data_IF_293379885958
#
_entry.id   IF_293379885958
#
_cell.length_a   1.000
_cell.length_b   1.000
_cell.length_c   1.000
_cell.angle_alpha   90.00
_cell.angle_beta   90.00
_cell.angle_gamma   90.00
#
_symmetry.space_group_name_H-M   'P 1'
#
loop_
_entity.id
_entity.type
_entity.pdbx_description
1 polymer ?
#
# COMPACT_ATOMS: atom_id res chain seq x y z
N UNK A 1 -43.82 2.65 45.42
CA UNK A 1 -42.25 3.06 44.86
C UNK A 1 -43.12 4.32 44.16
N UNK A 2 -42.05 5.49 45.00
CA UNK A 2 -42.51 6.59 44.63
C UNK A 2 -41.79 7.27 43.32
N UNK A 3 -42.45 8.39 42.93
CA UNK A 3 -41.82 8.69 41.30
C UNK A 3 -40.20 9.32 41.23
N UNK A 4 -39.67 9.46 42.39
CA UNK A 4 -38.46 10.05 42.18
C UNK A 4 -37.12 8.48 42.11
N UNK A 5 -37.73 7.65 42.64
CA UNK A 5 -36.66 6.34 42.52
C UNK A 5 -36.86 5.90 41.00
N UNK A 6 -38.08 6.36 40.44
CA UNK A 6 -38.14 5.71 38.50
C UNK A 6 -37.10 6.86 38.15
N UNK A 7 -37.77 8.11 37.99
CA UNK A 7 -35.90 9.15 37.61
C UNK A 7 -34.91 8.47 38.58
N UNK A 8 -34.38 8.36 38.96
CA UNK A 8 -32.93 8.48 39.52
C UNK A 8 -32.35 6.35 38.62
N UNK A 9 -33.63 6.00 38.47
CA UNK A 9 -32.83 4.50 37.53
C UNK A 9 -33.02 4.71 36.22
N UNK A 10 -33.85 5.37 36.00
CA UNK A 10 -33.54 6.16 34.19
C UNK A 10 -32.49 7.03 33.74
N UNK A 11 -31.94 8.18 34.95
CA UNK A 11 -30.82 9.22 34.74
C UNK A 11 -29.45 7.50 34.86
N UNK A 12 -29.13 6.89 35.68
CA UNK A 12 -28.27 6.14 35.53
C UNK A 12 -28.31 5.13 34.62
N UNK A 13 -29.37 4.73 34.17
CA UNK A 13 -29.11 3.73 32.68
C UNK A 13 -28.53 4.72 31.33
N UNK A 14 -29.36 6.01 31.60
CA UNK A 14 -28.73 7.04 30.47
C UNK A 14 -27.16 7.02 30.64
N UNK A 15 -26.45 6.79 32.25
CA UNK A 15 -25.02 7.26 32.20
C UNK A 15 -24.36 6.17 31.75
N UNK A 16 -25.23 4.94 31.72
CA UNK A 16 -24.22 3.47 31.83
C UNK A 16 -24.09 3.30 30.18
N UNK A 17 -25.28 3.70 29.24
CA UNK A 17 -25.36 4.23 27.98
C UNK A 17 -24.10 4.49 27.63
N UNK A 18 -23.81 5.95 28.01
CA UNK A 18 -22.53 6.40 27.15
C UNK A 18 -21.03 5.85 27.46
N UNK A 19 -20.71 5.19 28.08
CA UNK A 19 -19.24 4.56 28.34
C UNK A 19 -18.38 3.28 27.24
N UNK A 20 -19.62 3.31 26.27
CA UNK A 20 -18.88 2.38 25.18
C UNK A 20 -18.44 3.26 24.04
N UNK A 21 -17.76 4.07 23.73
CA UNK A 21 -17.01 4.41 22.79
C UNK A 21 -15.79 4.24 23.19
N UNK A 22 -15.88 2.98 22.34
CA UNK A 22 -14.20 2.70 22.64
C UNK A 22 -13.39 3.38 21.49
N UNK A 23 -12.34 4.27 21.66
CA UNK A 23 -11.91 5.21 21.12
C UNK A 23 -10.62 4.28 20.79
N UNK A 24 -10.41 3.24 20.07
CA UNK A 24 -9.41 2.52 18.89
C UNK A 24 -8.63 3.54 18.25
N UNK A 25 -7.97 4.45 19.06
CA UNK A 25 -6.84 5.29 18.79
C UNK A 25 -6.28 4.24 17.96
N UNK A 26 -5.70 4.61 16.64
CA UNK A 26 -4.74 4.41 16.06
C UNK A 26 -3.40 4.25 16.87
N UNK A 27 -2.78 3.18 17.00
CA UNK A 27 -1.12 3.39 17.61
C UNK A 27 -0.57 4.25 16.74
N UNK A 28 0.34 5.03 17.40
CA UNK A 28 0.94 6.12 16.80
C UNK A 28 2.44 5.79 17.60
N UNK A 29 3.97 6.23 17.04
CA UNK A 29 5.20 5.83 17.93
C UNK A 29 5.90 7.31 17.82
N UNK A 30 6.88 6.67 18.46
CA UNK A 30 7.84 8.53 19.24
C UNK A 30 9.07 7.73 18.88
N UNK A 31 9.72 7.85 17.70
CA UNK A 31 11.06 7.04 17.20
C UNK A 31 12.23 8.40 17.64
N UNK A 32 12.94 7.84 18.50
CA UNK A 32 13.87 8.73 19.70
C UNK A 32 15.08 9.11 18.38
N UNK A 33 15.24 8.33 17.03
CA UNK A 33 16.64 8.53 16.20
C UNK A 33 15.90 9.72 15.45
N UNK A 34 17.21 10.11 14.69
CA UNK A 34 16.91 11.34 13.98
C UNK A 34 16.27 11.04 13.25
N UNK A 35 15.07 11.68 12.40
CA UNK A 35 14.43 11.58 11.57
C UNK A 35 15.36 11.87 10.12
N UNK A 36 14.86 10.62 9.57
CA UNK A 36 15.34 10.43 8.02
C UNK A 36 13.56 10.88 6.65
N UNK A 37 14.36 12.18 5.58
CA UNK A 37 13.07 11.91 5.26
C UNK A 37 12.47 11.05 4.17
N UNK A 38 11.74 10.73 3.47
CA UNK A 38 11.17 9.49 2.64
C UNK A 38 10.79 8.41 3.16
N UNK A 39 10.61 7.38 2.23
CA UNK A 39 10.25 6.12 2.52
C UNK A 39 11.40 5.12 2.20
N UNK A 40 11.72 3.85 3.14
CA UNK A 40 12.58 3.08 2.50
C UNK A 40 11.48 2.01 2.08
N UNK A 41 12.37 1.56 0.49
CA UNK A 41 11.51 0.70 -0.36
C UNK A 41 12.60 -0.61 -0.66
N UNK A 42 11.86 -1.98 -0.27
CA UNK A 42 12.63 -3.27 -0.18
C UNK A 42 12.11 -3.65 -1.51
N UNK A 43 12.49 -4.49 -1.99
CA UNK A 43 12.35 -5.39 -3.29
C UNK A 43 12.40 -6.98 -3.17
N UNK A 44 11.72 -7.58 -3.66
CA UNK A 44 11.35 -8.87 -3.46
C UNK A 44 10.90 -9.50 -4.60
N UNK A 45 11.71 -10.85 -4.88
CA UNK A 45 11.45 -11.48 -6.29
C UNK A 45 9.52 -11.73 -6.13
N UNK A 46 8.85 -11.68 -7.27
CA UNK A 46 7.97 -12.13 -7.89
C UNK A 46 8.01 -12.87 -9.28
N UNK A 47 7.61 -14.17 -9.27
CA UNK A 47 7.69 -14.91 -10.53
C UNK A 47 6.91 -14.17 -11.85
N UNK A 48 7.32 -14.28 -12.91
CA UNK A 48 6.26 -14.00 -13.85
C UNK A 48 5.09 -14.97 -14.05
N UNK A 49 3.66 -14.32 -14.23
CA UNK A 49 2.79 -14.41 -14.80
C UNK A 49 1.91 -15.66 -13.91
N UNK A 50 2.83 -15.52 -12.41
CA UNK A 50 1.86 -15.71 -11.38
C UNK A 50 1.04 -14.59 -10.85
N UNK A 51 0.02 -15.51 -11.31
CA UNK A 51 -1.28 -14.83 -11.08
C UNK A 51 -1.95 -15.25 -9.92
N UNK A 52 -1.76 -15.81 -8.83
CA UNK A 52 -2.45 -16.13 -7.90
C UNK A 52 -1.78 -15.88 -6.43
N UNK A 53 -0.30 -15.95 -6.73
CA UNK A 53 -0.11 -15.48 -5.00
C UNK A 53 -0.10 -14.05 -4.53
N UNK A 54 -0.40 -13.49 -5.49
CA UNK A 54 -0.53 -11.92 -5.00
C UNK A 54 -1.97 -11.49 -4.41
N UNK A 55 -2.87 -12.67 -5.01
CA UNK A 55 -4.09 -12.62 -4.26
C UNK A 55 -4.29 -13.04 -2.85
N UNK A 56 -3.44 -13.19 -2.46
CA UNK A 56 -3.51 -14.33 -0.70
C UNK A 56 -3.37 -12.94 0.15
N UNK A 57 -4.21 -12.49 1.30
CA UNK A 57 -3.98 -11.62 2.39
C UNK A 57 -2.50 -11.82 3.00
N UNK A 58 -2.24 -13.16 3.42
CA UNK A 58 -0.89 -13.54 4.57
C UNK A 58 0.37 -13.15 3.41
N UNK A 59 0.13 -13.74 1.73
CA UNK A 59 1.13 -13.02 1.04
C UNK A 59 1.93 -11.87 1.22
N UNK A 60 0.91 -10.96 0.85
CA UNK A 60 0.28 -9.14 0.86
C UNK A 60 0.11 -8.42 2.58
N UNK A 61 0.77 -9.62 3.34
CA UNK A 61 0.91 -8.59 4.70
C UNK A 61 2.04 -9.14 5.09
N UNK A 62 2.88 -10.77 4.83
CA UNK A 62 3.88 -10.89 5.34
C UNK A 62 4.66 -12.02 4.48
N UNK A 63 4.38 -12.88 3.72
CA UNK A 63 4.85 -13.86 3.31
C UNK A 63 5.67 -13.60 1.51
N UNK A 64 5.71 -12.61 1.23
CA UNK A 64 6.60 -12.01 0.43
C UNK A 64 7.56 -11.68 0.93
N UNK A 65 8.08 -11.55 2.07
CA UNK A 65 9.58 -11.63 2.39
C UNK A 65 9.84 -12.78 2.95
N UNK A 66 9.81 -13.65 2.41
CA UNK A 66 10.08 -15.22 2.67
C UNK A 66 10.91 -15.35 1.23
N UNK A 67 10.28 -14.38 0.07
CA UNK A 67 10.69 -14.64 -0.81
C UNK A 67 12.36 -13.91 -1.18
N UNK A 68 13.18 -14.14 -1.72
CA UNK A 68 14.23 -13.16 -2.54
C UNK A 68 14.54 -11.65 -2.38
N UNK A 69 14.99 -11.49 -1.57
CA UNK A 69 15.14 -9.53 -1.37
C UNK A 69 16.24 -9.14 -2.21
N UNK A 70 15.72 -8.70 -3.17
CA UNK A 70 16.48 -8.26 -4.65
C UNK A 70 18.03 -7.04 -4.02
N UNK A 71 16.96 -6.32 -3.17
CA UNK A 71 17.56 -4.60 -3.06
C UNK A 71 16.91 -4.01 -2.13
N UNK A 72 16.90 -2.65 -1.90
CA UNK A 72 16.57 -1.41 -1.16
C UNK A 72 16.98 -0.23 -1.85
N UNK A 73 15.97 0.86 -1.85
CA UNK A 73 16.32 2.09 -1.76
C UNK A 73 16.05 2.91 -0.62
N UNK A 74 16.13 4.04 -0.28
CA UNK A 74 15.76 4.74 0.91
C UNK A 74 15.75 5.96 0.04
N UNK A 75 15.14 7.03 1.34
CA UNK A 75 14.52 8.40 1.07
C UNK A 75 13.86 8.99 0.07
N UNK A 76 12.59 7.89 -0.10
CA UNK A 76 11.70 8.03 -1.20
C UNK A 76 10.65 8.82 -0.61
N UNK A 77 10.25 10.16 -1.48
CA UNK A 77 9.17 10.34 -1.68
C UNK A 77 8.15 10.77 -1.95
N UNK A 78 8.37 11.20 -3.47
CA UNK A 78 7.36 10.12 -4.45
C UNK A 78 7.09 8.89 -4.83
N UNK A 79 5.89 8.15 -3.75
CA UNK A 79 5.45 7.05 -3.74
C UNK A 79 4.34 6.13 -4.96
N UNK A 80 3.80 6.95 -5.39
CA UNK A 80 3.07 6.58 -6.79
C UNK A 80 3.91 5.66 -7.71
N UNK A 81 3.36 4.41 -8.17
CA UNK A 81 4.00 3.65 -8.89
C UNK A 81 3.18 3.77 -10.44
N UNK A 82 3.73 4.09 -11.63
CA UNK A 82 3.62 4.12 -12.78
C UNK A 82 4.44 3.84 -13.79
N UNK A 83 4.28 2.27 -14.31
CA UNK A 83 5.34 1.33 -15.12
C UNK A 83 4.86 1.22 -16.18
N UNK A 84 4.94 1.38 -17.44
CA UNK A 84 4.33 1.44 -19.01
C UNK A 84 5.67 0.42 -19.46
N UNK A 85 4.70 -1.23 -20.01
CA UNK A 85 5.58 -1.68 -20.97
C UNK A 85 6.15 -0.85 -21.95
N UNK A 86 7.54 -1.35 -22.64
CA UNK A 86 8.49 -0.98 -24.14
C UNK A 86 7.84 -1.39 -24.84
N UNK A 87 7.36 -0.61 -25.77
CA UNK A 87 6.96 -0.95 -27.35
C UNK A 87 8.18 -1.15 -28.23
N UNK A 88 8.56 -2.09 -28.78
CA UNK A 88 9.37 -1.93 -29.99
C UNK A 88 8.94 -1.80 -31.09
N UNK A 89 9.67 -0.97 -32.09
CA UNK A 89 9.24 -0.56 -33.30
C UNK A 89 10.13 -0.15 -34.18
N UNK A 90 10.25 -0.19 -35.54
CA UNK A 90 11.24 -0.12 -36.40
C UNK A 90 11.94 1.60 -36.01
N UNK A 91 11.31 2.13 -35.69
CA UNK A 91 11.34 4.08 -35.43
C UNK A 91 12.13 3.89 -33.78
N UNK A 92 12.01 2.59 -32.90
CA UNK A 92 12.73 2.90 -31.54
C UNK A 92 11.92 1.88 -30.68
N UNK A 93 12.44 2.00 -29.43
CA UNK A 93 11.50 1.29 -28.35
C UNK A 93 11.42 2.88 -27.54
N UNK A 94 9.85 2.98 -27.13
CA UNK A 94 9.33 3.61 -26.69
C UNK A 94 8.15 3.59 -25.04
N UNK A 95 8.30 4.33 -24.25
CA UNK A 95 7.28 3.99 -23.90
C UNK A 95 5.72 3.51 -23.52
N UNK A 96 4.80 2.79 -23.39
CA UNK A 96 3.51 2.18 -23.80
C UNK A 96 2.59 2.61 -22.95
N UNK A 97 1.94 3.73 -22.55
CA UNK A 97 0.83 4.00 -21.74
C UNK A 97 -0.47 2.63 -22.03
N UNK A 98 -0.79 2.22 -20.74
CA UNK A 98 -1.47 0.91 -20.81
C UNK A 98 -3.06 1.44 -21.40
N UNK A 99 -3.51 2.75 -21.09
CA UNK A 99 -4.71 3.37 -21.74
C UNK A 99 -4.26 3.58 -23.28
N UNK A 100 -2.91 3.80 -24.20
CA UNK A 100 -2.18 3.59 -25.57
C UNK A 100 -2.64 2.52 -26.30
N UNK A 101 -2.16 1.37 -25.54
CA UNK A 101 -2.17 0.19 -25.66
C UNK A 101 -3.75 -0.31 -26.31
N UNK A 102 -3.72 -0.85 -27.84
CA UNK A 102 -4.90 -1.47 -28.31
C UNK A 102 -4.42 -2.30 -29.28
N UNK A 103 -5.46 -3.08 -29.68
CA UNK A 103 -5.57 -4.31 -30.72
C UNK A 103 -4.46 -5.93 -30.26
N UNK A 104 -3.64 -6.22 -30.86
CA UNK A 104 -2.68 -7.06 -30.71
C UNK A 104 -1.45 -7.15 -30.27
N UNK A 105 -0.99 -5.78 -29.37
CA UNK A 105 -0.03 -5.13 -29.14
C UNK A 105 -0.01 -4.24 -30.15
N UNK A 106 -0.11 -3.03 -30.11
CA UNK A 106 0.12 -2.14 -30.45
C UNK A 106 0.01 -0.22 -29.74
N UNK A 107 0.81 0.37 -29.68
CA UNK A 107 0.84 1.84 -28.91
C UNK A 107 0.46 2.80 -30.18
N UNK A 108 -0.81 3.49 -29.17
CA UNK A 108 -1.62 4.63 -30.22
C UNK A 108 -0.19 5.34 -30.67
N UNK A 109 -0.03 5.93 -31.43
CA UNK A 109 0.93 7.03 -31.92
C UNK A 109 2.44 6.44 -32.11
N UNK A 110 2.45 5.24 -32.13
CA UNK A 110 3.76 4.34 -32.30
C UNK A 110 3.65 3.05 -33.66
N UNK A 111 2.30 2.52 -33.46
CA UNK A 111 1.80 1.35 -34.43
C UNK A 111 2.43 0.31 -33.50
N UNK A 112 2.37 -0.75 -34.55
CA UNK A 112 2.59 -1.98 -33.98
C UNK A 112 4.04 -2.40 -33.01
N UNK A 113 4.11 -2.95 -31.82
CA UNK A 113 4.93 -3.10 -31.15
C UNK A 113 5.50 -4.80 -31.43
N UNK A 114 6.91 -5.06 -31.78
CA UNK A 114 7.59 -6.38 -32.60
C UNK A 114 7.68 -6.88 -30.98
N UNK A 115 8.07 -6.58 -29.41
CA UNK A 115 8.19 -7.22 -28.53
C UNK A 115 6.76 -8.20 -28.13
N UNK A 116 7.18 -8.84 -26.90
CA UNK A 116 5.63 -9.72 -26.39
C UNK A 116 5.27 -8.74 -24.95
N UNK A 117 4.47 -8.76 -24.24
CA UNK A 117 3.97 -8.32 -23.32
C UNK A 117 4.02 -9.69 -22.06
N UNK A 118 4.31 -10.55 -22.52
CA UNK A 118 4.51 -11.60 -22.04
C UNK A 118 5.85 -12.09 -21.43
N UNK A 119 6.89 -11.12 -21.25
CA UNK A 119 7.93 -11.40 -20.78
C UNK A 119 8.86 -10.45 -19.67
N UNK A 120 9.89 -10.78 -18.94
CA UNK A 120 10.60 -9.60 -18.56
C UNK A 120 11.07 -8.61 -18.72
N UNK A 121 10.85 -7.24 -18.07
CA UNK A 121 11.63 -6.21 -18.68
C UNK A 121 12.39 -5.38 -17.52
N UNK A 122 13.56 -5.45 -17.97
CA UNK A 122 14.28 -4.25 -17.06
C UNK A 122 14.64 -3.41 -16.78
N UNK A 123 14.28 -2.70 -16.27
CA UNK A 123 14.25 -1.29 -16.02
C UNK A 123 14.96 -0.38 -14.97
N UNK A 124 14.76 1.17 -14.72
CA UNK A 124 14.80 1.30 -13.33
C UNK A 124 13.60 2.47 -12.92
N UNK A 125 12.27 2.50 -13.09
CA UNK A 125 11.78 3.71 -13.17
C UNK A 125 10.98 3.02 -12.35
N UNK A 126 11.32 2.00 -10.92
CA UNK A 126 10.34 1.96 -10.28
C UNK A 126 12.16 2.76 -9.49
N UNK A 127 11.51 3.61 -8.50
CA UNK A 127 12.26 4.51 -7.73
C UNK A 127 13.98 4.11 -7.96
N UNK A 128 14.53 4.20 -9.47
CA UNK A 128 15.66 4.28 -9.71
C UNK A 128 16.14 3.33 -9.36
N UNK A 129 15.80 1.60 -8.92
CA UNK A 129 15.80 0.65 -8.45
C UNK A 129 15.97 -0.13 -9.81
N UNK A 130 17.34 -0.55 -10.55
CA UNK A 130 17.24 -1.29 -11.01
C UNK A 130 16.64 -3.06 -11.36
N UNK A 131 16.14 -3.23 -12.02
CA UNK A 131 14.72 -4.25 -11.36
C UNK A 131 13.68 -5.12 -12.71
N UNK A 132 13.06 -5.55 -12.34
CA UNK A 132 11.91 -6.03 -13.21
C UNK A 132 10.71 -5.93 -13.23
N UNK A 133 10.44 -4.80 -13.29
CA UNK A 133 8.91 -4.35 -12.91
C UNK A 133 7.64 -4.93 -13.04
N UNK A 134 7.71 -5.79 -14.01
CA UNK A 134 6.75 -6.56 -14.46
C UNK A 134 6.45 -7.70 -13.63
N UNK A 135 7.25 -7.96 -12.53
CA UNK A 135 7.26 -8.98 -11.72
C UNK A 135 7.94 -9.06 -10.90
N UNK A 136 7.74 -7.98 -9.97
CA UNK A 136 8.08 -7.88 -8.68
C UNK A 136 7.17 -6.88 -7.49
N UNK A 137 7.78 -7.66 -6.24
CA UNK A 137 7.00 -7.35 -5.03
C UNK A 137 7.93 -5.76 -4.11
N UNK A 138 7.15 -5.06 -3.61
CA UNK A 138 7.71 -3.91 -3.10
C UNK A 138 7.00 -4.06 -1.79
N UNK A 139 7.42 -3.63 -0.72
CA UNK A 139 7.48 -2.72 0.30
C UNK A 139 7.82 -1.65 0.66
N UNK A 140 6.96 -0.68 1.22
CA UNK A 140 7.37 0.86 1.00
C UNK A 140 6.80 0.66 2.48
N UNK A 141 8.00 1.31 3.19
CA UNK A 141 7.83 1.58 4.86
C UNK A 141 8.38 3.05 5.27
N UNK A 142 7.54 3.48 6.02
CA UNK A 142 8.00 4.82 6.51
C UNK A 142 7.10 4.83 7.66
N UNK A 143 7.14 6.73 8.38
CA UNK A 143 6.18 7.33 9.07
C UNK A 143 5.33 8.32 8.34
N UNK A 144 4.39 8.50 8.31
CA UNK A 144 3.84 9.78 8.00
C UNK A 144 3.15 10.40 9.73
N UNK A 145 3.94 11.94 9.37
CA UNK A 145 3.67 12.60 10.52
C UNK A 145 2.39 13.56 9.68
N UNK A 146 1.03 13.71 10.48
CA UNK A 146 0.37 14.22 10.25
C UNK A 146 0.06 15.60 10.89
N UNK A 147 0.20 16.60 9.92
CA UNK A 147 0.53 18.14 10.61
C UNK A 147 -0.96 18.54 11.06
N UNK A 148 -1.96 17.84 11.36
CA UNK A 148 -3.15 18.28 11.82
C UNK A 148 -3.69 17.21 12.14
N UNK A 149 -4.67 17.70 13.63
CA UNK A 149 -5.63 16.42 14.46
C UNK A 149 -6.73 16.62 13.21
N UNK A 150 -7.10 15.19 12.55
CA UNK A 150 -7.99 14.90 12.34
C UNK A 150 -7.88 13.47 11.20
N UNK A 151 -9.28 13.39 10.32
CA UNK A 151 -9.56 12.47 9.51
C UNK A 151 -8.55 12.06 8.32
N UNK A 152 -7.86 11.42 7.76
CA UNK A 152 -7.08 11.56 6.92
C UNK A 152 -7.77 10.40 5.81
N UNK A 153 -7.60 10.54 4.80
CA UNK A 153 -8.48 9.14 4.04
C UNK A 153 -7.41 8.75 2.79
N UNK A 154 -6.68 8.28 2.81
CA UNK A 154 -5.82 7.41 1.66
C UNK A 154 -6.34 6.88 0.55
N UNK A 155 -6.20 6.89 -0.48
CA UNK A 155 -6.25 5.99 -1.50
C UNK A 155 -5.17 5.85 -2.45
N UNK A 156 -6.25 4.99 -3.36
CA UNK A 156 -5.47 4.45 -4.30
C UNK A 156 -6.23 4.65 -5.42
N UNK A 157 -6.17 5.04 -6.86
CA UNK A 157 -6.60 5.69 -7.82
C UNK A 157 -7.11 4.36 -8.79
N UNK A 158 -6.14 3.56 -9.06
CA UNK A 158 -6.02 2.25 -9.56
C UNK A 158 -4.95 1.46 -8.81
N UNK A 159 -5.27 0.17 -9.00
CA UNK A 159 -4.30 -1.03 -8.68
C UNK A 159 -4.39 -2.26 -9.81
N UNK A 160 -2.91 -2.06 -10.06
CA UNK A 160 -2.26 -3.02 -11.07
C UNK A 160 -1.15 -3.52 -10.81
N UNK A 161 -1.16 -4.80 -9.98
CA UNK A 161 -1.77 -5.80 -9.81
C UNK A 161 -2.77 -6.00 -8.80
N UNK A 162 -1.48 -6.08 -7.60
CA UNK A 162 -2.28 -5.92 -6.27
C UNK A 162 -1.64 -5.40 -5.00
N UNK A 163 -2.30 -4.21 -4.37
CA UNK A 163 -1.77 -3.22 -3.32
C UNK A 163 -2.09 -3.55 -1.90
N UNK A 164 -2.04 -3.76 -0.86
CA UNK A 164 -2.38 -3.28 0.62
C UNK A 164 -1.83 -1.75 1.34
N UNK A 165 -2.71 -1.48 1.60
CA UNK A 165 -2.17 -0.19 2.65
C UNK A 165 -2.42 -0.28 4.30
N UNK A 166 -1.33 -0.47 5.28
CA UNK A 166 -1.37 -0.40 6.31
C UNK A 166 -0.60 0.63 7.16
N UNK A 167 -1.64 1.40 8.18
CA UNK A 167 -1.90 2.82 9.41
C UNK A 167 -2.00 1.77 10.43
N UNK A 168 -0.53 2.40 11.31
CA UNK A 168 -0.37 2.23 12.92
C UNK A 168 0.39 1.06 13.52
N UNK A 169 0.61 1.15 14.76
CA UNK A 169 1.64 0.35 15.09
C UNK A 169 1.07 -1.07 15.33
N UNK A 170 1.68 -2.27 15.49
CA UNK A 170 1.01 -3.44 15.72
C UNK A 170 -0.04 -3.56 14.33
N UNK A 171 -0.02 -2.56 13.32
CA UNK A 171 -0.84 -3.22 12.08
C UNK A 171 0.21 -3.32 10.96
N UNK A 172 0.81 -1.84 10.39
CA UNK A 172 2.25 -1.63 9.52
C UNK A 172 3.00 -2.56 10.39
N UNK A 173 4.07 -2.03 10.82
CA UNK A 173 4.81 -2.76 12.00
C UNK A 173 5.03 -2.06 13.10
N UNK A 174 6.14 -2.80 14.12
CA UNK A 174 5.95 -2.40 15.74
C UNK A 174 6.70 -1.38 15.32
N UNK A 175 6.08 -0.09 16.49
CA UNK A 175 7.31 0.72 16.83
C UNK A 175 8.33 0.92 16.90
N UNK A 176 9.30 2.05 16.27
CA UNK A 176 10.69 1.93 16.35
C UNK A 176 11.52 0.70 15.69
N UNK A 177 10.48 -0.20 15.17
CA UNK A 177 11.18 -1.46 14.09
C UNK A 177 11.02 -1.37 12.81
N UNK A 178 11.20 -0.01 12.40
CA UNK A 178 10.94 0.18 10.30
C UNK A 178 11.72 -1.09 9.54
N UNK A 179 13.06 -1.31 9.84
CA UNK A 179 14.01 -2.12 9.22
C UNK A 179 13.69 -3.50 9.56
N UNK A 180 12.75 -3.87 10.97
CA UNK A 180 12.46 -5.95 10.97
C UNK A 180 11.64 -6.58 10.20
N UNK A 181 11.36 -7.77 10.13
CA UNK A 181 10.84 -8.39 9.24
C UNK A 181 9.21 -8.49 9.61
N UNK A 182 8.27 -8.41 8.69
CA UNK A 182 6.95 -7.86 8.41
C UNK A 182 6.24 -8.38 9.95
N UNK A 183 5.46 -8.15 10.28
CA UNK A 183 4.43 -8.39 11.03
C UNK A 183 3.46 -9.16 10.57
N UNK A 184 2.89 -10.14 11.28
CA UNK A 184 1.53 -10.82 10.04
C UNK A 184 0.03 -10.35 10.36
N UNK A 185 0.20 -9.16 10.48
CA UNK A 185 -1.30 -8.36 10.44
C UNK A 185 -1.98 -8.28 9.09
N UNK A 186 -3.43 -8.88 8.70
CA UNK A 186 -3.68 -8.35 7.76
C UNK A 186 -4.79 -7.65 7.84
N UNK A 187 -5.00 -6.90 8.74
CA UNK A 187 -5.89 -5.35 9.10
C UNK A 187 -5.63 -4.69 8.16
N UNK A 188 -5.70 -4.50 7.09
CA UNK A 188 -5.42 -3.25 6.12
C UNK A 188 -6.28 -2.07 6.23
N UNK A 189 -5.90 -0.97 6.12
CA UNK A 189 -6.55 0.21 5.93
C UNK A 189 -7.13 0.49 4.41
N UNK A 190 -6.16 -0.06 3.67
CA UNK A 190 -6.91 -0.20 2.12
C UNK A 190 -6.42 -2.03 1.85
N UNK A 191 -7.75 -2.40 1.06
CA UNK A 191 -7.52 -3.62 0.80
C UNK A 191 -7.44 -3.41 -0.72
N UNK A 192 -6.72 -3.52 -1.41
CA UNK A 192 -6.19 -3.53 -3.20
C UNK A 192 -6.25 -4.64 -3.35
N UNK A 193 -6.23 -5.94 -2.66
CA UNK A 193 -5.66 -7.16 -3.03
C UNK A 193 -6.73 -7.74 -4.43
N UNK A 194 -5.85 -8.29 -5.08
CA UNK A 194 -6.58 -8.39 -6.68
C UNK A 194 -7.61 -9.47 -5.79
N UNK A 195 -8.81 -9.49 -6.48
CA UNK A 195 -9.82 -10.80 -6.26
C UNK A 195 -9.37 -11.99 -7.16
N UNK A 196 -9.88 -13.19 -6.28
CA UNK A 196 -10.02 -14.58 -7.19
C UNK A 196 -10.73 -14.38 -8.56
N UNK A 197 -12.29 -13.68 -8.47
CA UNK A 197 -12.88 -13.24 -9.65
C UNK A 197 -13.31 -11.81 -9.34
N UNK A 198 -12.97 -11.47 -10.83
CA UNK A 198 -13.37 -10.12 -10.81
C UNK A 198 -12.55 -9.02 -10.60
N UNK A 199 -12.81 -7.71 -10.87
CA UNK A 199 -11.67 -6.88 -10.98
C UNK A 199 -12.00 -5.82 -9.57
N UNK A 200 -10.72 -5.25 -9.42
CA UNK A 200 -11.47 -4.26 -7.70
C UNK A 200 -11.92 -3.30 -8.26
N UNK A 201 -12.72 -2.75 -7.87
CA UNK A 201 -13.36 -1.14 -8.16
C UNK A 201 -12.27 -0.20 -8.39
N UNK A 202 -12.20 0.68 -9.03
CA UNK A 202 -11.57 1.95 -9.35
C UNK A 202 -11.94 3.11 -8.06
N UNK A 203 -10.35 3.87 -7.20
CA UNK A 203 -10.59 4.42 -6.34
C UNK A 203 -10.94 4.18 -4.85
N UNK A 204 -10.36 3.11 -4.50
CA UNK A 204 -10.40 2.20 -2.98
C UNK A 204 -9.88 3.24 -2.21
N UNK A 205 -10.35 2.83 -1.09
CA UNK A 205 -9.90 4.12 -0.11
C UNK A 205 -9.81 3.62 1.44
N UNK A 206 -9.38 4.24 2.38
CA UNK A 206 -9.07 3.86 3.42
C UNK A 206 -8.87 5.19 4.97
N UNK A 207 -9.99 5.10 5.67
CA UNK A 207 -9.71 6.42 6.82
C UNK A 207 -9.33 6.14 8.19
N UNK A 208 -8.01 7.15 8.42
CA UNK A 208 -7.54 6.86 9.58
C UNK A 208 -7.72 8.70 10.35
N UNK A 209 -8.19 8.17 11.50
CA UNK A 209 -7.89 9.54 12.62
C UNK A 209 -6.66 9.43 13.21
N UNK A 210 -6.17 10.24 12.80
CA UNK A 210 -5.18 10.88 13.54
C UNK A 210 -4.52 12.64 14.28
N UNK A 211 -3.48 12.23 15.12
CA UNK A 211 -3.69 13.62 15.80
C UNK A 211 -2.04 14.07 15.51
N UNK A 212 -2.30 15.57 15.24
CA UNK A 212 -1.54 16.48 15.17
C UNK A 212 -0.01 16.43 16.04
N UNK A 213 1.56 16.01 15.33
CA UNK A 213 2.03 15.97 15.96
C UNK A 213 3.05 17.10 16.90
N UNK A 214 2.96 17.23 17.97
CA UNK A 214 4.48 17.98 18.26
C UNK A 214 5.90 17.05 19.12
N UNK A 215 6.24 17.28 18.13
CA UNK A 215 7.72 16.43 18.00
C UNK A 215 8.44 15.03 18.08
N UNK A 216 7.06 14.66 18.48
CA UNK A 216 7.03 13.33 18.84
C UNK A 216 6.53 11.92 18.34
N UNK A 217 5.00 12.32 17.91
CA UNK A 217 3.91 11.41 17.28
C UNK A 217 3.91 11.01 15.54
N UNK A 218 4.65 10.26 15.52
CA UNK A 218 4.27 9.52 14.14
C UNK A 218 3.61 8.18 13.74
N UNK A 219 2.46 8.17 13.01
CA UNK A 219 2.40 7.12 12.27
C UNK A 219 2.37 6.45 11.32
N UNK A 220 2.72 5.33 11.74
CA UNK A 220 3.49 4.27 11.28
C UNK A 220 2.85 4.20 9.60
N UNK A 221 3.13 4.09 8.49
CA UNK A 221 2.82 3.54 7.04
C UNK A 221 3.47 2.22 6.76
N UNK A 222 2.94 1.72 6.22
CA UNK A 222 3.43 0.51 5.62
C UNK A 222 2.58 0.51 4.49
N UNK A 223 3.22 0.77 3.36
CA UNK A 223 2.30 0.45 1.55
C UNK A 223 3.17 -0.53 1.09
N UNK A 224 2.21 -1.72 0.67
CA UNK A 224 3.01 -2.82 -0.44
C UNK A 224 2.01 -2.51 -1.68
N UNK A 225 2.72 -2.81 -2.61
CA UNK A 225 2.80 -2.98 -3.99
C UNK A 225 2.93 -4.04 -4.82
N UNK A 226 2.28 -4.78 -5.16
CA UNK A 226 3.21 -5.88 -6.55
C UNK A 226 2.45 -5.44 -7.53
N UNK A 227 3.57 -5.01 -8.40
CA UNK A 227 3.59 -5.03 -10.22
C UNK A 227 4.03 -6.47 -10.56
N UNK A 228 2.97 -6.77 -10.89
CA UNK A 228 2.61 -7.29 -11.93
C UNK A 228 2.01 -6.72 -13.26
N UNK A 229 2.86 -6.76 -14.56
CA UNK A 229 1.58 -6.20 -15.46
C UNK A 229 1.57 -7.13 -16.61
N UNK A 230 0.31 -8.24 -16.36
CA UNK A 230 -0.18 -8.68 -17.38
C UNK A 230 -1.25 -8.32 -17.99
N UNK A 231 -1.46 -8.13 -18.95
CA UNK A 231 -2.64 -7.85 -20.30
C UNK A 231 -3.15 -9.31 -20.65
#
# INVERSE_FOLDING_TARGET
>A
MSLAHYCLLLAIVTLLGLANVVSATTAACLPANSRKNGMNVNFYQYSLMDSSTYSNAAYMAYQYADKVKLGSVSGQTDISINYNLPCVTTSGTYQCPQEDAYDNWRCRGKGRCSNSQAVSYWSTDLFGFYTTPTNITLEITGYFLPPQTGSYTFSFATVDDSAILSVGGSIAFECCAQEQPPITSTNFTINGIKPWHGSLPDNIAGTVYMYAGSTDEDCLLKCRFLGYTSN
#
